data_IF_825606087320
#
_entry.id   IF_825606087320
#
_cell.length_a   1.000
_cell.length_b   1.000
_cell.length_c   1.000
_cell.angle_alpha   90.00
_cell.angle_beta   90.00
_cell.angle_gamma   90.00
#
_symmetry.space_group_name_H-M   'P 1'
#
loop_
_entity.id
_entity.type
_entity.pdbx_description
1 polymer ?
#
# COMPACT_ATOMS: atom_id res chain seq x y z
N UNK A 1 -12.85 -3.90 36.08
CA UNK A 1 -13.83 -3.75 35.05
C UNK A 1 -13.68 -4.82 34.41
N UNK A 2 -14.75 -5.12 34.08
CA UNK A 2 -15.79 -6.41 33.21
C UNK A 2 -15.67 -5.35 32.05
N UNK A 3 -15.83 -6.03 30.63
CA UNK A 3 -15.87 -5.75 29.19
C UNK A 3 -16.82 -7.25 28.83
N UNK A 4 -18.33 -6.11 28.26
CA UNK A 4 -18.73 -6.84 27.62
C UNK A 4 -19.21 -6.37 25.99
N UNK A 5 -18.62 -7.37 24.96
CA UNK A 5 -18.17 -7.28 23.57
C UNK A 5 -18.30 -8.03 22.94
N UNK A 6 -18.14 -7.87 21.47
CA UNK A 6 -18.53 -9.34 20.45
C UNK A 6 -17.53 -7.96 19.13
N UNK A 7 -16.66 -7.46 19.92
CA UNK A 7 -15.57 -6.60 18.93
C UNK A 7 -14.69 -7.73 18.00
N UNK A 8 -14.64 -7.51 16.59
CA UNK A 8 -14.92 -6.79 16.25
C UNK A 8 -15.98 -6.79 15.28
N UNK A 9 -17.23 -7.63 15.33
CA UNK A 9 -18.27 -7.41 14.73
C UNK A 9 -18.99 -6.77 15.08
N UNK A 10 -19.43 -6.09 16.48
CA UNK A 10 -19.85 -5.01 16.65
C UNK A 10 -19.06 -3.88 17.06
N UNK A 11 -19.18 -2.29 16.41
CA UNK A 11 -18.34 -1.09 16.87
C UNK A 11 -18.24 -1.09 18.18
N UNK A 12 -19.63 -1.28 19.14
CA UNK A 12 -19.98 -0.99 20.65
C UNK A 12 -19.49 -1.69 21.69
N UNK A 13 -18.98 -1.81 22.46
CA UNK A 13 -18.26 -1.68 23.93
C UNK A 13 -18.69 -1.45 24.94
N UNK A 14 -18.83 -2.55 25.96
CA UNK A 14 -19.23 -1.85 27.15
C UNK A 14 -18.22 -1.91 28.43
N UNK A 15 -17.93 -0.97 28.91
CA UNK A 15 -17.19 -1.39 30.39
C UNK A 15 -17.32 -0.98 31.68
N UNK A 16 -17.41 -1.97 32.24
CA UNK A 16 -18.13 -1.55 33.58
C UNK A 16 -17.39 -2.18 35.38
N UNK A 17 -17.89 -1.61 36.02
CA UNK A 17 -17.53 -2.65 37.49
C UNK A 17 -18.93 -2.15 38.08
N UNK A 18 -19.14 -2.31 39.70
CA UNK A 18 -20.07 -1.69 40.64
C UNK A 18 -20.10 -0.25 40.69
N UNK A 19 -19.45 0.57 40.07
CA UNK A 19 -19.49 1.91 40.55
C UNK A 19 -19.91 2.57 39.32
N UNK A 20 -19.36 2.14 38.21
CA UNK A 20 -19.28 3.12 36.84
C UNK A 20 -19.58 1.99 35.48
N UNK A 21 -20.00 3.01 34.65
CA UNK A 21 -20.09 2.08 33.17
C UNK A 21 -19.80 3.05 32.33
N UNK A 22 -19.19 2.78 31.28
CA UNK A 22 -18.37 3.31 30.00
C UNK A 22 -19.03 2.50 28.85
N UNK A 23 -19.71 3.43 28.04
CA UNK A 23 -20.10 2.80 26.74
C UNK A 23 -18.91 3.49 25.40
N UNK A 24 -18.53 2.04 24.40
CA UNK A 24 -17.65 2.95 23.76
C UNK A 24 -17.95 2.69 22.01
N UNK A 25 -17.99 3.64 20.94
CA UNK A 25 -18.06 3.38 19.75
C UNK A 25 -16.97 3.29 19.42
N UNK A 26 -16.35 2.78 18.49
CA UNK A 26 -15.27 2.55 17.76
C UNK A 26 -14.90 2.98 16.67
N UNK A 27 -15.04 4.34 15.94
CA UNK A 27 -14.81 4.72 14.87
C UNK A 27 -14.08 4.37 13.98
N UNK A 28 -12.64 4.68 14.53
CA UNK A 28 -11.69 4.22 13.66
C UNK A 28 -10.46 3.89 14.56
N UNK A 29 -9.92 2.38 14.68
CA UNK A 29 -9.03 1.67 14.99
C UNK A 29 -7.55 2.07 14.97
N UNK A 30 -7.20 2.69 13.90
CA UNK A 30 -5.58 3.43 13.57
C UNK A 30 -4.99 1.76 13.95
N UNK A 31 -3.27 2.06 13.56
CA UNK A 31 -2.85 1.12 13.39
C UNK A 31 -1.59 1.64 14.96
N UNK A 32 -0.59 0.69 15.84
CA UNK A 32 0.25 0.90 16.42
C UNK A 32 1.75 1.14 15.30
N UNK A 33 2.57 2.83 15.68
CA UNK A 33 3.42 2.68 15.41
C UNK A 33 4.72 1.71 15.35
N UNK A 34 5.51 1.84 14.69
CA UNK A 34 7.05 1.17 14.42
C UNK A 34 6.95 0.64 16.54
N UNK A 35 8.30 -0.06 16.50
CA UNK A 35 8.55 -0.60 17.75
C UNK A 35 9.41 0.23 18.95
N UNK A 36 10.09 0.87 17.89
CA UNK A 36 10.86 1.94 18.54
C UNK A 36 9.94 3.94 18.68
N UNK A 37 8.85 3.60 18.23
CA UNK A 37 7.90 4.54 18.40
C UNK A 37 6.99 4.91 19.21
N UNK A 38 6.50 3.25 19.41
CA UNK A 38 5.44 3.38 20.37
C UNK A 38 5.23 3.58 21.79
N UNK A 39 4.44 4.56 22.28
CA UNK A 39 3.82 4.55 23.57
C UNK A 39 3.18 3.64 24.19
N UNK A 40 3.25 3.76 25.48
CA UNK A 40 2.26 3.06 26.00
C UNK A 40 2.03 3.62 27.61
N UNK A 41 0.47 3.30 27.99
CA UNK A 41 -0.22 4.10 28.77
C UNK A 41 0.85 3.65 30.45
N UNK A 42 0.43 4.29 31.24
CA UNK A 42 1.71 4.04 32.55
C UNK A 42 1.43 3.27 33.35
N UNK A 43 0.21 2.55 33.51
CA UNK A 43 -0.14 1.44 34.67
C UNK A 43 -1.58 0.99 34.66
N UNK A 44 -1.97 -0.10 33.83
CA UNK A 44 -1.34 -1.45 33.15
C UNK A 44 -0.98 -0.55 32.41
N UNK A 45 0.12 -1.34 31.34
CA UNK A 45 0.97 -0.77 30.16
C UNK A 45 0.12 -1.35 29.05
N UNK A 46 -0.66 -0.19 28.21
CA UNK A 46 -1.14 -0.42 26.79
C UNK A 46 -0.69 0.20 25.73
N UNK A 47 -0.32 -0.53 24.57
CA UNK A 47 0.15 0.54 23.26
C UNK A 47 -0.73 1.32 23.32
N UNK A 48 -0.11 2.38 22.49
CA UNK A 48 -1.08 3.74 22.40
C UNK A 48 -1.30 4.13 20.86
N UNK A 49 -2.20 3.68 19.75
CA UNK A 49 -2.26 3.57 18.78
C UNK A 49 -2.20 5.16 17.96
N UNK A 50 -1.78 5.08 16.74
CA UNK A 50 -2.11 6.12 15.85
C UNK A 50 -3.49 6.06 15.12
N UNK A 51 -3.28 7.32 14.70
CA UNK A 51 -5.16 7.42 13.90
C UNK A 51 -6.44 6.74 14.64
N UNK A 52 -6.27 6.68 15.81
CA UNK A 52 -7.44 6.00 16.71
C UNK A 52 -8.43 7.03 16.77
N UNK A 53 -10.05 6.76 17.26
CA UNK A 53 -10.69 6.94 17.04
C UNK A 53 -11.84 6.58 17.91
N UNK A 54 -12.48 7.15 19.12
CA UNK A 54 -13.82 6.42 19.64
C UNK A 54 -14.51 7.74 20.24
N UNK A 55 -16.06 7.01 19.86
CA UNK A 55 -16.77 8.03 20.63
C UNK A 55 -16.93 7.42 22.10
N UNK A 56 -17.14 8.18 23.19
CA UNK A 56 -17.11 7.63 24.68
C UNK A 56 -17.83 8.24 25.14
N UNK A 57 -19.31 7.27 25.73
CA UNK A 57 -20.33 7.80 26.37
C UNK A 57 -20.01 7.41 28.11
N UNK A 58 -20.01 8.27 29.31
CA UNK A 58 -19.82 7.92 30.07
C UNK A 58 -21.02 8.48 31.59
N UNK A 59 -20.75 8.42 32.59
CA UNK A 59 -21.76 8.98 33.55
C UNK A 59 -23.45 9.00 33.74
N UNK A 60 -24.10 9.14 34.79
CA UNK A 60 -25.68 9.35 35.03
C UNK A 60 -26.03 10.09 33.96
N UNK A 61 -25.27 11.12 33.21
CA UNK A 61 -26.20 12.44 32.95
C UNK A 61 -25.69 11.92 30.97
N UNK A 62 -25.02 10.69 30.95
CA UNK A 62 -24.47 10.09 29.27
C UNK A 62 -23.89 10.87 28.82
N UNK A 63 -23.06 11.55 28.95
CA UNK A 63 -21.55 12.74 28.19
C UNK A 63 -21.31 12.11 27.29
N UNK A 64 -21.34 12.23 26.10
CA UNK A 64 -20.50 11.57 25.07
C UNK A 64 -19.61 12.52 24.36
N UNK A 65 -18.02 11.75 24.47
CA UNK A 65 -17.08 12.91 24.00
C UNK A 65 -16.33 11.99 22.82
N UNK A 66 -15.87 12.77 21.92
CA UNK A 66 -15.29 11.83 20.69
C UNK A 66 -13.76 12.00 21.18
N UNK A 67 -12.78 10.94 21.82
CA UNK A 67 -11.43 10.77 21.84
C UNK A 67 -10.88 10.62 20.37
N UNK A 68 -9.65 11.57 19.98
CA UNK A 68 -8.80 11.00 18.96
C UNK A 68 -7.29 10.72 19.06
N UNK A 69 -6.54 10.08 18.75
CA UNK A 69 -5.06 10.04 19.15
C UNK A 69 -4.54 9.97 17.43
N UNK A 70 -3.43 11.03 17.50
CA UNK A 70 -2.77 11.26 16.41
C UNK A 70 -1.29 11.31 16.76
N UNK A 71 -0.44 10.92 16.62
CA UNK A 71 1.28 11.01 16.48
C UNK A 71 1.40 12.28 15.64
N UNK A 72 2.49 12.91 16.36
CA UNK A 72 3.42 13.94 15.58
C UNK A 72 4.71 14.21 16.21
N UNK A 73 4.89 13.93 15.18
CA UNK A 73 6.36 13.68 15.65
C UNK A 73 7.58 13.05 16.43
N UNK A 74 6.80 11.82 16.27
CA UNK A 74 6.84 10.42 17.21
C UNK A 74 6.30 10.64 18.70
N UNK A 75 5.50 11.33 18.77
CA UNK A 75 5.07 11.57 20.06
C UNK A 75 3.10 11.68 19.84
N UNK A 76 2.26 10.81 20.74
CA UNK A 76 0.89 10.65 20.84
C UNK A 76 0.64 12.26 21.29
N UNK A 77 -0.32 13.00 20.47
CA UNK A 77 -1.35 14.13 20.46
C UNK A 77 -2.62 13.69 20.78
N UNK A 78 -2.92 13.87 22.33
CA UNK A 78 -4.50 13.43 22.44
C UNK A 78 -4.98 14.22 22.60
N UNK A 79 -6.67 14.38 21.61
CA UNK A 79 -7.55 15.25 21.49
C UNK A 79 -8.74 14.36 22.07
N UNK A 80 -9.67 15.67 22.98
CA UNK A 80 -10.66 15.63 23.15
C UNK A 80 -11.85 16.41 22.75
N UNK A 81 -12.79 16.07 21.50
CA UNK A 81 -14.05 16.73 21.21
C UNK A 81 -15.03 16.90 21.99
N UNK A 82 -16.05 17.85 22.16
CA UNK A 82 -16.93 17.61 23.23
C UNK A 82 -18.11 19.06 22.66
N UNK A 83 -18.69 19.08 23.97
CA UNK A 83 -20.26 20.30 22.96
C UNK A 83 -20.88 19.76 22.17
N UNK A 84 -22.23 20.58 21.86
CA UNK A 84 -23.26 20.41 20.75
C UNK A 84 -21.97 20.36 19.46
N UNK A 85 -22.30 18.97 18.59
CA UNK A 85 -21.68 18.59 17.42
C UNK A 85 -20.15 18.34 17.85
N UNK A 86 -19.72 18.41 18.49
CA UNK A 86 -18.54 17.82 19.69
C UNK A 86 -17.57 19.37 18.43
N UNK A 87 -18.19 20.53 18.56
CA UNK A 87 -17.96 21.73 18.41
C UNK A 87 -16.38 22.51 19.52
N UNK A 88 -16.15 22.01 20.61
CA UNK A 88 -15.37 22.17 21.21
C UNK A 88 -13.68 21.39 21.45
N UNK A 89 -12.80 22.16 21.23
CA UNK A 89 -11.61 20.86 20.85
C UNK A 89 -10.49 21.25 22.17
N UNK A 90 -10.72 20.15 23.19
CA UNK A 90 -8.78 19.90 23.88
C UNK A 90 -8.11 19.11 23.63
N UNK A 91 -6.97 19.07 23.84
CA UNK A 91 -5.31 18.39 23.22
C UNK A 91 -4.58 18.23 24.72
N UNK A 92 -3.67 17.78 24.24
CA UNK A 92 -2.47 17.21 24.69
C UNK A 92 -1.55 16.62 24.22
N UNK A 93 -0.01 16.96 24.81
CA UNK A 93 1.37 16.00 23.92
C UNK A 93 1.96 15.45 25.18
N UNK A 94 1.14 15.59 26.48
CA UNK A 94 2.25 14.95 27.88
C UNK A 94 1.23 13.59 27.95
N UNK A 95 -0.53 13.68 28.03
CA UNK A 95 -1.03 12.21 28.32
C UNK A 95 -2.34 12.21 28.03
N UNK A 96 -2.79 11.29 27.75
CA UNK A 96 -4.11 10.99 27.67
C UNK A 96 -5.30 11.70 28.61
N UNK A 97 -4.26 11.81 30.42
CA UNK A 97 -5.06 12.32 31.32
C UNK A 97 -4.97 13.93 31.50
N UNK A 98 -4.05 14.51 31.29
CA UNK A 98 -3.88 15.74 31.33
C UNK A 98 -5.06 16.42 30.07
N UNK A 99 -4.55 15.60 28.74
CA UNK A 99 -6.21 15.99 27.80
C UNK A 99 -8.07 16.05 28.93
N UNK A 100 -7.68 14.75 28.94
CA UNK A 100 -8.96 14.19 30.32
C UNK A 100 -9.37 15.66 30.99
N UNK A 101 -7.84 16.21 32.09
CA UNK A 101 -7.99 17.42 32.89
C UNK A 101 -8.62 18.34 32.10
N UNK A 102 -7.85 18.81 31.61
CA UNK A 102 -8.36 20.03 30.52
C UNK A 102 -9.73 19.74 29.98
N UNK A 103 -10.41 18.91 29.55
CA UNK A 103 -11.53 18.97 29.27
C UNK A 103 -12.92 18.79 30.18
N UNK A 104 -11.98 18.34 31.21
CA UNK A 104 -12.84 18.92 33.02
C UNK A 104 -13.00 20.06 33.25
N UNK A 105 -11.52 20.35 33.05
CA UNK A 105 -11.84 22.17 33.52
C UNK A 105 -12.85 23.14 32.60
N UNK A 106 -12.46 22.38 31.74
CA UNK A 106 -13.71 23.48 30.23
C UNK A 106 -15.34 23.23 30.54
N UNK A 107 -15.23 22.16 30.98
CA UNK A 107 -17.25 21.29 31.16
C UNK A 107 -17.52 21.80 31.81
N UNK A 108 -16.41 21.53 33.22
CA UNK A 108 -17.45 22.09 34.73
C UNK A 108 -17.28 23.46 35.01
N UNK A 109 -16.70 24.36 35.11
CA UNK A 109 -16.86 25.59 35.37
C UNK A 109 -16.23 25.46 36.95
N UNK A 110 -15.19 24.77 37.09
CA UNK A 110 -14.55 25.01 39.02
C UNK A 110 -15.09 24.58 39.71
N UNK A 111 -15.75 23.48 39.69
CA UNK A 111 -16.83 22.91 40.71
C UNK A 111 -16.85 21.31 40.71
N UNK A 112 -15.98 20.41 41.65
CA UNK A 112 -15.63 19.08 42.36
C UNK A 112 -15.04 18.41 41.43
N UNK A 113 -13.92 17.88 41.93
CA UNK A 113 -12.93 16.54 41.84
C UNK A 113 -13.13 15.90 41.52
N UNK A 114 -14.04 14.89 40.37
CA UNK A 114 -14.30 14.01 39.93
C UNK A 114 -13.47 13.47 38.14
N UNK A 115 -12.26 13.32 38.85
CA UNK A 115 -11.10 13.33 37.45
C UNK A 115 -11.47 11.79 36.76
N UNK A 116 -11.94 11.90 35.54
CA UNK A 116 -12.11 10.22 34.84
C UNK A 116 -10.61 10.03 34.51
N UNK A 117 -10.37 8.95 34.30
CA UNK A 117 -9.13 8.34 34.08
C UNK A 117 -9.17 8.85 32.42
N UNK A 118 -8.36 9.73 32.36
CA UNK A 118 -7.77 9.88 30.82
C UNK A 118 -7.70 8.16 29.92
N UNK A 119 -7.07 7.47 30.07
CA UNK A 119 -7.03 5.57 29.54
C UNK A 119 -8.55 5.03 29.33
N UNK A 120 -9.08 5.83 30.41
CA UNK A 120 -10.92 5.41 30.15
C UNK A 120 -11.57 6.23 29.50
N UNK A 121 -11.23 7.67 29.34
CA UNK A 121 -11.68 8.06 28.49
C UNK A 121 -11.78 7.91 27.30
N UNK A 122 -10.24 7.84 26.93
CA UNK A 122 -9.72 6.96 25.64
C UNK A 122 -10.16 5.72 24.99
N UNK A 123 -10.52 4.93 26.08
CA UNK A 123 -10.84 3.30 25.35
C UNK A 123 -9.61 2.93 25.66
N UNK A 124 -8.11 3.47 25.76
CA UNK A 124 -7.17 2.51 26.03
C UNK A 124 -6.83 1.50 26.93
N UNK A 125 -8.08 1.01 27.55
CA UNK A 125 -8.03 -0.09 28.81
C UNK A 125 -9.20 -0.95 28.13
N UNK A 126 -9.94 -1.72 26.55
CA UNK A 126 -10.24 -2.65 25.79
C UNK A 126 -9.48 -3.54 25.78
N UNK A 127 -9.78 -4.89 26.61
CA UNK A 127 -9.06 -5.27 25.58
C UNK A 127 -9.28 -6.54 24.65
N UNK A 128 -10.60 -6.49 24.45
CA UNK A 128 -10.55 -6.99 22.70
C UNK A 128 -10.59 -6.07 21.85
N UNK A 129 -10.30 -4.85 22.21
CA UNK A 129 -9.40 -4.02 20.81
C UNK A 129 -8.09 -4.23 20.74
N UNK A 130 -7.42 -4.59 21.65
CA UNK A 130 -6.28 -5.04 22.08
C UNK A 130 -5.61 -6.41 21.32
N UNK A 131 -6.82 -7.35 21.33
CA UNK A 131 -6.70 -8.99 21.11
C UNK A 131 -6.85 -8.33 19.39
N UNK A 132 -7.48 -7.83 18.48
CA UNK A 132 -7.42 -7.61 17.11
C UNK A 132 -6.16 -7.39 16.62
N UNK A 133 -5.59 -5.65 17.45
CA UNK A 133 -4.30 -5.36 17.31
C UNK A 133 -3.10 -6.60 17.60
N UNK A 134 -3.69 -7.62 18.63
CA UNK A 134 -2.79 -8.64 18.49
C UNK A 134 -2.59 -9.60 17.34
N UNK A 135 -4.02 -10.08 17.27
CA UNK A 135 -4.03 -11.05 16.00
C UNK A 135 -3.70 -10.04 14.32
N UNK A 136 -3.56 -9.09 13.88
CA UNK A 136 -3.01 -8.82 13.20
C UNK A 136 -1.53 -8.05 13.36
N UNK A 137 -1.17 -8.47 14.62
CA UNK A 137 1.04 -8.42 14.56
C UNK A 137 0.94 -9.92 14.81
N UNK A 138 0.14 -10.71 14.23
CA UNK A 138 0.72 -12.30 13.52
C UNK A 138 1.96 -12.30 12.85
N UNK A 139 2.56 -12.14 12.53
CA UNK A 139 4.45 -11.90 12.07
C UNK A 139 3.66 -11.80 10.69
N UNK A 140 4.38 -10.92 10.37
CA UNK A 140 4.91 -10.56 8.73
C UNK A 140 5.58 -11.22 8.47
N UNK A 141 5.25 -12.21 7.88
CA UNK A 141 6.76 -13.29 7.41
C UNK A 141 7.80 -12.60 6.85
N UNK A 142 9.20 -12.41 6.87
CA UNK A 142 10.14 -12.23 6.04
C UNK A 142 9.61 -12.27 4.37
N UNK A 143 10.02 -11.51 4.06
CA UNK A 143 9.62 -11.38 2.42
C UNK A 143 10.56 -12.53 1.70
N UNK A 144 11.11 -12.53 2.10
CA UNK A 144 12.40 -14.58 1.65
C UNK A 144 11.32 -15.15 1.62
N UNK A 145 10.10 -15.40 2.65
CA UNK A 145 9.51 -16.77 3.09
C UNK A 145 7.87 -16.71 2.19
N UNK A 146 8.41 -15.70 1.58
CA UNK A 146 6.62 -15.69 0.80
C UNK A 146 6.60 -16.38 -0.21
N UNK A 147 5.68 -16.67 -0.92
CA UNK A 147 5.01 -17.09 -1.88
C UNK A 147 5.12 -16.28 -3.09
N UNK A 148 5.82 -16.28 -4.30
CA UNK A 148 5.68 -15.52 -5.58
C UNK A 148 4.78 -14.47 -5.40
N UNK A 149 3.43 -15.55 -5.51
CA UNK A 149 2.07 -14.62 -5.54
C UNK A 149 1.87 -13.16 -4.34
N UNK A 150 2.30 -14.00 -3.12
CA UNK A 150 2.33 -12.78 -1.91
C UNK A 150 3.05 -11.86 -2.41
N UNK A 151 4.85 -12.30 -2.48
CA UNK A 151 5.34 -10.93 -3.13
C UNK A 151 4.94 -9.70 -4.17
N UNK A 152 4.61 -10.69 -5.17
CA UNK A 152 4.17 -9.95 -6.14
C UNK A 152 2.79 -9.06 -5.80
N UNK A 153 1.82 -9.48 -5.26
CA UNK A 153 1.22 -9.11 -4.47
C UNK A 153 1.56 -7.38 -3.56
N UNK A 154 2.35 -7.93 -2.63
CA UNK A 154 2.83 -6.75 -1.98
C UNK A 154 3.38 -5.37 -2.69
N UNK A 155 4.64 -5.97 -3.57
CA UNK A 155 4.85 -5.08 -4.36
C UNK A 155 3.89 -4.23 -5.21
N UNK A 156 3.02 -4.70 -6.01
CA UNK A 156 2.10 -3.80 -6.32
C UNK A 156 0.91 -3.29 -5.13
N UNK A 157 0.93 -3.78 -4.25
CA UNK A 157 0.29 -2.73 -3.52
C UNK A 157 1.07 -1.06 -2.94
N UNK A 158 2.42 -1.52 -2.66
CA UNK A 158 3.06 -1.01 -2.14
C UNK A 158 3.24 0.56 -3.42
N UNK A 159 3.90 -0.04 -4.71
CA UNK A 159 3.17 1.08 -6.04
C UNK A 159 2.59 1.66 -5.87
N UNK A 160 0.84 1.16 -6.06
CA UNK A 160 -0.21 1.88 -6.15
C UNK A 160 0.21 2.76 -4.86
N UNK A 161 0.47 2.55 -3.81
CA UNK A 161 0.36 3.62 -2.50
C UNK A 161 2.08 4.91 -2.38
N UNK A 162 2.49 4.27 -3.39
CA UNK A 162 3.65 5.33 -4.35
C UNK A 162 2.98 6.20 -5.03
N UNK A 163 1.90 6.40 -5.69
CA UNK A 163 1.34 6.53 -7.18
C UNK A 163 0.59 7.28 -6.66
N UNK A 164 -0.17 7.00 -5.75
CA UNK A 164 -0.86 7.89 -4.69
C UNK A 164 -0.37 9.01 -4.31
N UNK A 165 0.40 8.81 -3.69
CA UNK A 165 0.95 9.60 -2.65
C UNK A 165 1.96 10.67 -3.29
N UNK A 166 2.51 10.44 -5.08
CA UNK A 166 2.85 11.58 -5.88
C UNK A 166 1.76 12.10 -5.97
N UNK A 167 0.84 11.31 -6.90
CA UNK A 167 -0.39 12.36 -7.26
C UNK A 167 -0.94 13.32 -6.57
N UNK A 168 -1.14 13.32 -5.03
CA UNK A 168 -1.48 13.86 -4.07
C UNK A 168 -0.46 15.36 -4.04
N UNK A 169 0.82 14.94 -3.40
CA UNK A 169 1.40 15.65 -3.43
C UNK A 169 2.08 16.86 -4.48
N UNK A 170 1.87 16.27 -5.91
CA UNK A 170 2.36 17.16 -7.20
C UNK A 170 1.66 18.44 -7.07
N UNK A 171 0.33 18.33 -6.56
CA UNK A 171 -0.21 19.66 -6.77
C UNK A 171 0.15 20.24 -5.99
N UNK A 172 0.87 20.67 -4.53
CA UNK A 172 1.33 20.84 -3.95
C UNK A 172 2.42 21.51 -4.10
N UNK A 173 3.54 20.64 -4.73
CA UNK A 173 5.07 20.82 -5.45
C UNK A 173 5.30 21.64 -6.58
N UNK A 174 4.38 21.54 -7.59
CA UNK A 174 4.53 21.99 -9.14
C UNK A 174 3.43 22.60 -9.50
N UNK A 175 3.48 23.44 -10.39
CA UNK A 175 2.37 24.91 -11.01
C UNK A 175 1.49 23.69 -11.67
N UNK A 176 0.27 24.33 -12.06
CA UNK A 176 -0.46 23.47 -12.39
C UNK A 176 -0.27 23.20 -13.87
N UNK A 177 0.77 23.82 -14.45
CA UNK A 177 1.05 23.87 -16.28
C UNK A 177 2.01 22.75 -16.15
N UNK A 178 2.55 22.32 -15.23
CA UNK A 178 3.44 21.34 -15.25
C UNK A 178 2.98 20.04 -15.63
N UNK A 179 3.49 19.06 -16.29
CA UNK A 179 3.11 17.61 -16.76
C UNK A 179 3.71 17.09 -15.40
N UNK A 180 4.11 16.48 -14.35
CA UNK A 180 4.47 15.69 -13.87
C UNK A 180 3.73 14.25 -13.82
N UNK A 181 4.59 13.05 -14.29
CA UNK A 181 3.86 12.02 -14.57
C UNK A 181 4.60 10.87 -13.66
N UNK A 182 4.17 10.03 -12.68
CA UNK A 182 5.18 9.18 -12.46
C UNK A 182 5.30 8.17 -13.52
N UNK A 183 6.60 7.58 -13.63
CA UNK A 183 6.38 6.31 -14.92
C UNK A 183 6.70 5.33 -14.46
N UNK A 184 7.62 5.30 -13.61
CA UNK A 184 8.41 3.77 -13.24
C UNK A 184 8.82 3.59 -11.51
N UNK A 185 8.83 2.55 -10.90
CA UNK A 185 8.95 2.17 -9.85
C UNK A 185 9.94 0.95 -9.48
N UNK A 186 11.08 1.00 -8.69
CA UNK A 186 12.19 -0.04 -8.88
C UNK A 186 12.38 -0.14 -7.50
N UNK A 187 12.02 -1.70 -7.44
CA UNK A 187 12.08 -1.78 -5.65
C UNK A 187 13.30 -3.33 -6.38
N UNK A 188 14.38 -3.61 -5.25
CA UNK A 188 15.06 -4.52 -4.62
C UNK A 188 14.73 -5.12 -3.53
N UNK A 189 14.45 -6.02 -3.51
CA UNK A 189 14.25 -7.34 -2.34
C UNK A 189 14.90 -8.94 -2.52
N UNK A 190 15.76 -9.31 -1.80
CA UNK A 190 16.77 -10.54 -1.49
C UNK A 190 16.47 -11.11 -2.95
N UNK A 191 17.68 -10.17 -3.41
CA UNK A 191 18.27 -10.25 -4.88
C UNK A 191 17.34 -10.41 -5.86
N UNK A 192 16.02 -10.18 -5.74
CA UNK A 192 14.89 -10.30 -7.06
C UNK A 192 14.92 -8.71 -7.35
N UNK A 193 14.64 -7.85 -8.20
CA UNK A 193 14.67 -7.16 -8.98
C UNK A 193 13.09 -6.60 -9.26
N UNK A 194 12.33 -5.99 -8.62
CA UNK A 194 10.72 -6.05 -9.21
C UNK A 194 11.07 -4.09 -9.81
N UNK A 195 10.44 -4.28 -10.78
CA UNK A 195 10.15 -3.35 -11.79
C UNK A 195 8.55 -3.09 -12.41
N UNK A 196 7.82 -2.07 -11.73
CA UNK A 196 6.70 -1.87 -11.80
C UNK A 196 6.91 -0.44 -12.97
N UNK A 197 5.79 -0.59 -13.86
CA UNK A 197 5.73 0.72 -15.18
C UNK A 197 4.21 0.76 -14.74
N UNK A 198 3.97 2.53 -14.84
CA UNK A 198 2.25 2.98 -14.66
C UNK A 198 1.77 3.59 -15.18
N UNK A 199 2.51 3.41 -16.83
CA UNK A 199 2.72 3.44 -18.08
C UNK A 199 1.45 2.78 -18.87
N UNK A 200 0.55 2.91 -19.44
CA UNK A 200 -0.20 1.89 -20.38
C UNK A 200 0.62 1.42 -21.39
N UNK A 201 0.59 -0.27 -21.16
CA UNK A 201 1.47 -0.44 -22.16
C UNK A 201 0.87 -0.32 -23.83
N UNK A 202 1.86 0.72 -24.19
CA UNK A 202 2.14 0.87 -25.44
C UNK A 202 1.87 -0.10 -26.59
N UNK A 203 1.46 -1.16 -26.46
CA UNK A 203 1.74 -2.23 -27.09
C UNK A 203 1.82 -2.33 -28.88
N UNK A 204 2.09 -1.15 -29.47
CA UNK A 204 2.36 -0.98 -30.76
C UNK A 204 3.70 -0.24 -30.23
N UNK A 205 4.39 0.73 -29.66
CA UNK A 205 5.98 0.84 -29.43
C UNK A 205 6.72 -0.03 -29.23
N UNK A 206 5.94 -1.34 -27.93
CA UNK A 206 6.46 -2.62 -28.01
C UNK A 206 7.17 -3.31 -29.25
N UNK A 207 5.85 -3.50 -29.47
CA UNK A 207 6.02 -4.15 -31.15
C UNK A 207 6.96 -4.11 -31.86
N UNK A 208 6.45 -2.56 -32.00
CA UNK A 208 8.01 -1.52 -33.58
C UNK A 208 9.34 -1.75 -32.40
N UNK A 209 9.60 -1.67 -30.90
CA UNK A 209 10.74 -1.35 -30.71
C UNK A 209 11.82 -3.43 -30.67
N UNK A 210 10.45 -4.71 -30.40
CA UNK A 210 11.08 -6.02 -30.62
C UNK A 210 11.45 -5.63 -32.21
N UNK A 211 11.12 -5.09 -33.07
CA UNK A 211 11.20 -5.33 -34.77
C UNK A 211 12.48 -4.50 -35.04
N UNK A 212 12.51 -3.76 -33.90
CA UNK A 212 13.91 -2.73 -34.49
C UNK A 212 15.13 -3.62 -33.78
N UNK A 213 14.78 -4.43 -32.88
CA UNK A 213 16.04 -5.28 -32.40
C UNK A 213 16.22 -6.40 -33.27
N UNK A 214 14.60 -6.98 -34.02
CA UNK A 214 15.34 -8.13 -34.69
C UNK A 214 16.25 -7.72 -35.73
N UNK A 215 15.92 -6.74 -36.61
CA UNK A 215 16.25 -5.34 -37.99
C UNK A 215 17.81 -5.76 -37.31
N UNK A 216 17.58 -5.03 -36.50
CA UNK A 216 19.16 -4.53 -35.81
C UNK A 216 20.14 -6.02 -35.82
N UNK A 217 19.78 -7.01 -35.24
CA UNK A 217 20.50 -8.59 -35.36
C UNK A 217 20.89 -9.23 -36.66
N UNK A 218 19.56 -8.68 -37.74
CA UNK A 218 19.84 -9.46 -38.76
C UNK A 218 21.04 -8.55 -39.94
N UNK A 219 20.57 -6.95 -39.77
CA UNK A 219 21.48 -6.66 -40.19
C UNK A 219 22.76 -6.69 -40.10
N UNK A 220 23.01 -7.04 -38.62
CA UNK A 220 24.31 -6.59 -38.12
C UNK A 220 25.17 -8.19 -38.28
N UNK A 221 24.34 -9.13 -38.46
CA UNK A 221 24.37 -10.57 -38.38
C UNK A 221 24.87 -10.81 -36.98
N UNK A 222 24.13 -10.68 -35.61
CA UNK A 222 24.37 -10.39 -34.67
C UNK A 222 23.77 -12.27 -33.95
N UNK A 223 24.69 -12.86 -33.38
CA UNK A 223 24.79 -14.63 -33.52
C UNK A 223 23.41 -14.20 -32.12
N UNK A 224 22.69 -15.36 -32.11
CA UNK A 224 21.82 -15.71 -30.75
C UNK A 224 22.38 -15.65 -29.66
N UNK A 225 23.69 -16.01 -29.68
CA UNK A 225 24.34 -16.50 -28.34
C UNK A 225 24.81 -15.49 -28.05
N UNK A 226 25.61 -14.54 -28.58
CA UNK A 226 25.72 -12.81 -28.26
C UNK A 226 24.76 -12.07 -27.81
N UNK A 227 23.58 -12.28 -28.54
CA UNK A 227 22.14 -11.29 -28.07
C UNK A 227 21.69 -11.89 -26.42
N UNK A 228 21.61 -13.27 -25.98
CA UNK A 228 21.58 -13.73 -24.90
C UNK A 228 22.18 -13.11 -24.10
N UNK A 229 23.51 -13.09 -24.18
CA UNK A 229 24.61 -12.77 -23.03
C UNK A 229 24.43 -11.46 -22.95
N UNK A 230 23.93 -10.26 -23.59
CA UNK A 230 23.58 -9.06 -23.20
C UNK A 230 22.23 -9.00 -23.01
N UNK A 231 21.36 -9.89 -23.42
CA UNK A 231 19.79 -10.20 -22.50
C UNK A 231 20.05 -10.29 -21.32
N UNK A 232 20.86 -11.11 -20.72
CA UNK A 232 21.28 -12.01 -19.48
C UNK A 232 21.56 -10.38 -18.73
N UNK A 233 22.06 -9.68 -18.84
CA UNK A 233 22.81 -8.43 -17.77
C UNK A 233 21.87 -7.10 -18.13
N UNK A 234 21.40 -6.75 -19.45
CA UNK A 234 20.01 -5.70 -19.66
C UNK A 234 19.22 -6.12 -19.27
N UNK A 235 17.89 -5.66 -18.10
CA UNK A 235 16.75 -6.29 -18.20
C UNK A 235 15.97 -5.28 -18.98
N UNK A 236 16.67 -4.39 -19.37
CA UNK A 236 15.56 -3.36 -20.60
C UNK A 236 15.30 -3.64 -22.02
N UNK A 237 16.40 -4.94 -22.27
CA UNK A 237 15.72 -5.18 -23.62
C UNK A 237 14.99 -6.35 -23.91
N UNK A 238 14.34 -6.76 -25.14
CA UNK A 238 13.18 -7.42 -25.12
C UNK A 238 14.11 -8.85 -25.01
N UNK A 239 13.29 -10.00 -23.95
CA UNK A 239 13.30 -11.54 -24.24
C UNK A 239 13.70 -12.21 -25.45
N UNK A 240 14.80 -13.65 -25.57
CA UNK A 240 15.51 -13.70 -26.85
C UNK A 240 13.60 -14.63 -26.89
N UNK A 241 12.66 -14.86 -27.05
CA UNK A 241 11.58 -15.40 -27.10
C UNK A 241 10.48 -14.79 -27.69
N UNK A 242 10.27 -13.48 -27.49
CA UNK A 242 9.94 -12.35 -27.97
C UNK A 242 10.57 -11.41 -29.33
N UNK A 243 11.79 -12.35 -29.20
CA UNK A 243 12.84 -11.37 -30.35
C UNK A 243 12.54 -12.69 -31.50
N UNK A 244 12.47 -13.67 -30.69
CA UNK A 244 12.36 -15.16 -32.17
C UNK A 244 11.09 -15.01 -32.32
N UNK A 245 9.77 -14.97 -31.89
CA UNK A 245 8.13 -15.20 -32.12
C UNK A 245 7.73 -14.21 -33.36
N UNK A 246 8.48 -12.87 -33.04
CA UNK A 246 8.96 -11.76 -33.53
C UNK A 246 9.37 -12.19 -35.22
N UNK A 247 10.40 -12.50 -35.14
CA UNK A 247 10.99 -12.74 -36.11
C UNK A 247 10.34 -14.01 -37.15
N UNK A 248 9.67 -15.01 -36.05
CA UNK A 248 9.29 -16.04 -37.00
C UNK A 248 7.72 -15.48 -37.75
N UNK A 249 7.11 -14.84 -37.50
CA UNK A 249 5.79 -13.85 -37.43
C UNK A 249 5.95 -12.95 -38.74
N UNK A 250 7.59 -12.51 -38.92
CA UNK A 250 8.04 -11.73 -39.90
C UNK A 250 8.32 -12.62 -41.53
N UNK A 251 8.85 -13.49 -40.70
CA UNK A 251 9.29 -14.69 -42.12
C UNK A 251 8.38 -15.88 -42.79
N UNK A 252 6.74 -15.20 -41.37
CA UNK A 252 5.58 -16.04 -42.49
C UNK A 252 4.92 -14.96 -43.93
N UNK A 253 5.00 -13.60 -42.80
CA UNK A 253 4.01 -13.08 -43.90
C UNK A 253 4.94 -12.45 -45.05
N UNK A 254 7.02 -12.65 -45.10
CA UNK A 254 7.25 -12.20 -46.17
C UNK A 254 7.12 -13.43 -46.96
N UNK A 255 7.00 -14.92 -46.77
CA UNK A 255 6.84 -15.87 -47.99
C UNK A 255 5.36 -15.89 -48.01
N UNK A 256 4.09 -14.91 -47.63
CA UNK A 256 3.26 -14.61 -48.25
C UNK A 256 3.47 -13.89 -49.09
N UNK A 257 4.10 -12.98 -49.31
CA UNK A 257 4.39 -11.61 -50.27
C UNK A 257 5.37 -11.77 -51.37
N UNK A 258 6.23 -12.95 -50.72
CA UNK A 258 7.59 -13.16 -51.43
C UNK A 258 7.64 -14.76 -51.83
N UNK A 259 6.59 -15.58 -52.54
CA UNK A 259 6.69 -16.66 -52.96
C UNK A 259 8.14 -17.28 -53.49
N UNK A 260 8.54 -18.20 -52.80
CA UNK A 260 9.64 -18.67 -52.55
C UNK A 260 9.32 -20.17 -53.43
N UNK A 261 9.82 -20.11 -54.87
CA UNK A 261 9.68 -21.74 -55.47
C UNK A 261 11.12 -22.28 -55.21
N UNK A 262 11.13 -23.72 -54.31
CA UNK A 262 12.04 -23.55 -54.28
C UNK A 262 12.18 -24.83 -55.77
N UNK A 263 13.95 -24.78 -56.09
CA UNK A 263 14.45 -24.84 -57.22
C UNK A 263 15.32 -26.15 -56.70
N UNK A 264 14.83 -27.64 -56.96
CA UNK A 264 16.07 -28.53 -56.78
C UNK A 264 16.98 -28.30 -58.11
N UNK A 265 18.26 -28.26 -58.08
CA UNK A 265 19.53 -27.87 -59.09
C UNK A 265 19.52 -29.00 -59.55
N UNK A 266 18.91 -30.69 -58.89
CA UNK A 266 19.86 -31.67 -59.20
C UNK A 266 18.92 -32.49 -60.26
N UNK A 267 17.63 -31.55 -60.68
CA UNK A 267 16.61 -32.00 -61.64
C UNK A 267 17.13 -31.37 -62.78
N UNK A 268 17.16 -32.38 -63.88
CA UNK A 268 17.36 -31.88 -65.42
C UNK A 268 16.54 -30.88 -65.97
N UNK A 269 17.13 -29.76 -66.44
CA UNK A 269 15.70 -29.37 -66.96
C UNK A 269 15.00 -29.94 -67.80
N UNK A 270 13.85 -29.73 -67.72
CA UNK A 270 13.09 -30.36 -69.01
C UNK A 270 12.80 -29.13 -70.07
N UNK A 271 13.49 -29.11 -71.27
CA UNK A 271 13.25 -28.11 -72.30
C UNK A 271 11.92 -28.28 -72.81
N UNK A 272 10.36 -27.72 -73.17
CA UNK A 272 9.60 -28.06 -73.97
C UNK A 272 10.12 -27.91 -75.48
N UNK A 273 10.09 -28.68 -76.43
CA UNK A 273 9.77 -28.28 -77.88
C UNK A 273 9.55 -27.34 -78.40
N UNK A 274 10.05 -26.16 -78.67
CA UNK A 274 9.46 -25.27 -79.39
C UNK A 274 8.99 -26.08 -80.84
N UNK A 275 7.50 -25.60 -80.93
CA UNK A 275 6.51 -25.94 -81.96
C UNK A 275 7.01 -24.93 -83.21
N UNK A 276 7.24 -25.45 -84.25
CA UNK A 276 7.17 -24.43 -85.48
C UNK A 276 6.18 -24.22 -86.23
#
# INVERSE_FOLDING_TARGET
>A
MEEDSTYPTSRFIKLYDKKRTFYYKIIKEGTYPLTNQLHYTRNPKHPIPHNYIVETQYGKANHIVKCSINYVEGKPLFKVNFGENFAKEVHSLESSTEAACKYYQEFKEATNKGKISGPLLFGLKLLSVERVYKSVTLKIQPFSELSNTTRRRKMLCLSQCILDAVEEEKENMFHPTDQIKLKQVKFESYNDLYDINFEQLDIMGEIKRIEAVVKSLDRNHISREAYRSLARIEHSIPREEAVSTTRQRINIEMRKNIPLTLVDLLQPPIFEPITE
#
